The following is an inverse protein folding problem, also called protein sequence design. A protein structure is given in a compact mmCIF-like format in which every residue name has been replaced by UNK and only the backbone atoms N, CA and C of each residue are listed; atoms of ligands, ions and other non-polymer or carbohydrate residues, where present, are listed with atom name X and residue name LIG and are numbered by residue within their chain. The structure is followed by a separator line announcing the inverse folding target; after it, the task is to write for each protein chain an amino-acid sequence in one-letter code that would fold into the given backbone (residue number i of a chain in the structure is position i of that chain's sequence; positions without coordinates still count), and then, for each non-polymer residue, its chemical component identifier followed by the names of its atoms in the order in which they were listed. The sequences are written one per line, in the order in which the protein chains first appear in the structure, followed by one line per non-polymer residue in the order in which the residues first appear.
data_IF_506021550032
#
_entry.id   IF_506021550032
#
_cell.length_a   1.000
_cell.length_b   1.000
_cell.length_c   1.000
_cell.angle_alpha   90.00
_cell.angle_beta   90.00
_cell.angle_gamma   90.00
#
_symmetry.space_group_name_H-M   'P 1'
#
loop_
_entity.id
_entity.type
_entity.pdbx_description
1 polymer ?
#
# COMPACT_ATOMS: atom_id res chain seq x y z
N UNK A 1 11.83 -19.67 11.67
CA UNK A 1 11.91 -18.27 12.61
C UNK A 1 11.31 -17.63 11.71
N UNK A 2 10.29 -16.46 12.15
CA UNK A 2 9.95 -15.38 11.07
C UNK A 2 10.52 -14.46 10.70
N UNK A 3 10.11 -14.13 9.83
CA UNK A 3 11.58 -12.68 9.19
C UNK A 3 11.62 -11.83 10.21
N UNK A 4 12.24 -11.94 11.12
CA UNK A 4 12.52 -10.16 12.23
C UNK A 4 12.73 -9.32 11.03
N UNK A 5 12.15 -8.51 11.70
CA UNK A 5 11.98 -6.72 10.95
C UNK A 5 10.66 -7.11 9.78
N UNK A 6 9.82 -8.01 9.54
CA UNK A 6 8.58 -8.00 8.77
C UNK A 6 7.57 -7.24 9.09
N UNK A 7 7.19 -5.70 8.43
CA UNK A 7 6.03 -5.22 9.38
C UNK A 7 4.95 -4.88 8.35
N UNK A 8 3.70 -4.93 8.83
CA UNK A 8 2.67 -4.45 7.68
C UNK A 8 2.96 -2.96 7.66
N UNK A 9 3.23 -2.85 6.88
CA UNK A 9 3.32 -1.20 5.78
C UNK A 9 2.42 -0.43 5.19
N UNK A 10 1.22 -0.97 5.06
CA UNK A 10 0.09 -0.25 3.98
C UNK A 10 -0.52 -1.48 3.34
N UNK A 11 -2.01 -0.66 3.49
CA UNK A 11 -3.33 -1.44 2.93
C UNK A 11 -3.70 -0.13 2.33
N UNK A 12 -4.11 -0.75 0.84
CA UNK A 12 -4.74 -0.08 -0.58
C UNK A 12 -6.13 -0.41 -0.42
N UNK A 13 -6.70 0.42 -0.91
CA UNK A 13 -8.59 -0.08 -1.31
C UNK A 13 -8.87 0.47 -2.54
N UNK A 14 -10.12 -0.08 -3.28
CA UNK A 14 -10.07 0.80 -4.57
C UNK A 14 -11.40 1.30 -4.02
N UNK A 15 -11.71 2.84 -4.54
CA UNK A 15 -12.66 3.23 -4.60
C UNK A 15 -13.30 3.94 -5.58
N UNK A 16 -14.66 4.36 -6.07
CA UNK A 16 -15.25 4.62 -7.14
C UNK A 16 -15.43 6.23 -7.23
N UNK A 17 -15.33 6.73 -6.26
CA UNK A 17 -15.22 8.63 -6.51
C UNK A 17 -14.58 9.30 -5.46
N UNK A 18 -12.84 9.24 -5.92
CA UNK A 18 -11.26 9.29 -5.79
C UNK A 18 -11.40 11.02 -4.97
N UNK A 19 -12.22 11.83 -5.46
CA UNK A 19 -12.00 13.25 -4.72
C UNK A 19 -12.89 13.04 -3.42
N UNK A 20 -14.18 12.63 -3.60
CA UNK A 20 -14.79 12.73 -2.39
C UNK A 20 -14.55 11.82 -1.77
N UNK A 21 -13.74 10.14 -1.53
CA UNK A 21 -13.00 9.68 -0.33
C UNK A 21 -11.83 10.35 0.04
N UNK A 22 -11.30 11.32 -0.95
CA UNK A 22 -9.84 12.03 0.07
C UNK A 22 -10.67 12.98 0.79
N UNK A 23 -11.61 13.73 0.58
CA UNK A 23 -12.21 14.93 1.06
C UNK A 23 -12.60 14.36 2.47
N UNK A 24 -13.38 13.17 2.32
CA UNK A 24 -13.81 12.06 3.57
C UNK A 24 -12.82 11.75 4.16
N UNK A 25 -11.41 10.79 4.16
CA UNK A 25 -10.56 10.80 5.23
C UNK A 25 -10.01 11.97 5.34
N UNK A 26 -9.98 13.07 4.87
CA UNK A 26 -8.70 14.10 5.11
C UNK A 26 -10.01 15.05 6.81
N UNK A 27 -11.10 15.19 6.02
CA UNK A 27 -11.85 16.50 6.25
C UNK A 27 -12.69 15.83 7.46
N UNK A 28 -13.67 14.66 7.42
CA UNK A 28 -14.26 13.67 7.86
C UNK A 28 -13.55 12.83 9.05
N UNK A 29 -12.46 12.52 8.55
CA UNK A 29 -11.96 11.27 9.40
C UNK A 29 -10.64 12.26 10.11
N UNK A 30 -10.14 13.15 9.75
CA UNK A 30 -8.94 14.02 10.14
C UNK A 30 -7.48 13.14 9.73
N UNK A 31 -7.74 12.32 8.72
CA UNK A 31 -6.36 11.68 8.30
C UNK A 31 -5.43 12.64 7.83
N UNK A 32 -3.82 12.17 8.25
CA UNK A 32 -3.25 13.39 7.33
C UNK A 32 -2.78 12.60 5.92
N UNK A 33 -3.00 13.52 4.74
CA UNK A 33 -2.60 13.30 3.10
C UNK A 33 -0.98 13.22 3.22
N UNK A 34 -0.36 12.04 2.67
CA UNK A 34 0.63 11.54 2.52
C UNK A 34 0.90 12.23 1.26
N UNK A 35 0.10 11.24 0.62
CA UNK A 35 0.58 11.40 -1.31
C UNK A 35 -0.71 11.51 -2.08
N UNK A 36 -0.41 12.27 -2.64
CA UNK A 36 -1.60 12.46 -3.98
C UNK A 36 -1.16 12.29 -5.42
N UNK A 37 -1.99 11.17 -6.26
CA UNK A 37 -1.41 11.95 -7.62
C UNK A 37 -2.35 11.35 -8.07
N UNK A 38 -2.95 12.57 -8.90
CA UNK A 38 -4.32 12.27 -9.86
C UNK A 38 -4.46 11.89 -11.04
N UNK A 39 -2.93 11.61 -11.79
CA UNK A 39 -3.06 11.18 -12.64
C UNK A 39 -2.95 9.72 -13.06
N UNK A 40 -2.59 8.97 -11.67
CA UNK A 40 -2.60 7.43 -11.38
C UNK A 40 -3.72 7.00 -10.53
N UNK A 41 -4.96 8.39 -10.22
CA UNK A 41 -5.91 7.88 -9.30
C UNK A 41 -5.74 7.55 -7.78
N UNK A 42 -4.41 7.66 -7.58
CA UNK A 42 -4.16 6.94 -6.16
C UNK A 42 -3.46 8.72 -5.38
N UNK A 43 -4.29 7.92 -3.89
CA UNK A 43 -4.15 9.19 -2.47
C UNK A 43 -3.59 8.10 -1.43
N UNK A 44 -2.81 8.60 -0.46
CA UNK A 44 -2.44 7.62 0.42
C UNK A 44 -2.88 8.65 1.85
N UNK A 45 -2.58 8.32 3.18
CA UNK A 45 -2.93 9.09 4.15
C UNK A 45 -2.01 8.29 5.23
N UNK A 46 -1.59 9.19 6.40
CA UNK A 46 -1.23 8.94 7.75
C UNK A 46 -1.82 8.10 8.46
N UNK A 47 -1.96 6.51 9.01
CA UNK A 47 -3.29 6.39 9.80
C UNK A 47 -2.21 4.96 10.77
N UNK A 48 -1.50 5.83 11.54
CA UNK A 48 -0.26 5.75 12.35
C UNK A 48 0.58 5.09 12.40
N UNK A 49 0.93 3.50 12.55
CA UNK A 49 2.03 2.92 11.93
C UNK A 49 2.06 2.38 10.49
N UNK A 50 1.27 2.60 9.81
CA UNK A 50 0.59 2.34 8.31
C UNK A 50 0.52 3.08 7.46
N UNK A 51 0.89 3.16 6.31
CA UNK A 51 -0.20 4.34 5.36
C UNK A 51 -1.27 3.55 4.99
N UNK A 52 -2.61 4.05 5.01
CA UNK A 52 -3.56 3.74 4.22
C UNK A 52 -3.77 4.09 2.72
N UNK A 53 -3.78 3.55 1.65
CA UNK A 53 -4.16 4.15 0.62
C UNK A 53 -5.28 3.82 -0.29
N UNK A 54 -5.57 4.64 -1.12
CA UNK A 54 -7.39 4.60 -2.08
C UNK A 54 -6.80 4.78 -3.65
N UNK A 55 -6.93 3.67 -4.07
CA UNK A 55 -7.24 3.60 -5.57
C UNK A 55 -8.13 3.31 -6.22
N UNK A 56 -8.26 4.77 -7.48
CA UNK A 56 -9.80 4.48 -8.52
C UNK A 56 -9.95 3.93 -9.19
N UNK A 57 -11.21 3.36 -9.34
CA UNK A 57 -11.34 1.92 -9.85
C UNK A 57 -12.69 2.75 -10.72
N UNK A 58 -13.01 2.16 -12.30
CA UNK A 58 -14.63 2.30 -12.93
C UNK A 58 -15.06 1.10 -12.69
N UNK A 59 -14.35 -0.01 -11.62
CA UNK A 59 -14.93 -1.82 -11.95
C UNK A 59 -15.70 -1.54 -10.83
N UNK A 60 -17.35 -1.71 -10.52
CA UNK A 60 -18.00 -1.44 -9.50
C UNK A 60 -17.76 -2.77 -8.56
N UNK A 61 -17.18 -4.05 -8.78
CA UNK A 61 -17.16 -5.29 -8.54
C UNK A 61 -16.12 -4.83 -7.23
N UNK A 62 -14.89 -4.31 -7.47
CA UNK A 62 -13.93 -4.46 -6.95
C UNK A 62 -13.81 -2.58 -5.61
N UNK A 63 -14.92 -2.11 -6.03
CA UNK A 63 -14.95 -1.16 -4.77
C UNK A 63 -15.22 -1.83 -3.62
N UNK A 64 -14.72 -0.74 -2.65
CA UNK A 64 -14.31 -1.20 -1.40
C UNK A 64 -13.62 -2.74 -1.23
N UNK A 65 -12.77 -3.26 -1.98
CA UNK A 65 -12.05 -4.63 -2.01
C UNK A 65 -10.97 -4.34 -1.81
N UNK A 66 -9.79 -4.83 -1.31
CA UNK A 66 -8.51 -4.73 -1.28
C UNK A 66 -7.49 -4.88 -2.53
N UNK A 67 -6.78 -3.62 -2.83
CA UNK A 67 -6.52 -3.33 -3.61
C UNK A 67 -4.80 -4.42 -3.89
N UNK A 68 -4.29 -4.38 -2.29
CA UNK A 68 -3.08 -5.08 -1.89
C UNK A 68 -2.55 -4.57 -0.26
N UNK A 69 -1.70 -5.71 -0.14
CA UNK A 69 -1.31 -5.16 1.54
C UNK A 69 0.01 -5.55 1.29
N UNK A 70 0.90 -3.95 1.65
CA UNK A 70 2.28 -4.21 1.61
C UNK A 70 3.11 -4.37 3.01
N UNK A 71 4.31 -5.38 3.16
CA UNK A 71 4.96 -5.56 4.01
C UNK A 71 6.52 -4.80 3.92
N UNK A 72 6.67 -3.70 5.00
CA UNK A 72 8.11 -3.02 4.98
C UNK A 72 8.76 -4.34 5.41
N UNK A 73 9.89 -4.11 5.90
CA UNK A 73 11.18 -5.11 5.92
C UNK A 73 12.55 -4.30 5.81
N UNK A 74 13.47 -4.43 6.71
CA UNK A 74 14.94 -4.47 6.76
C UNK A 74 15.94 -4.37 5.87
N UNK A 75 15.80 -5.51 5.41
CA UNK A 75 16.40 -5.63 3.82
C UNK A 75 15.49 -6.47 2.73
N UNK A 76 15.45 -6.17 2.05
CA UNK A 76 14.45 -6.61 1.13
C UNK A 76 15.70 -7.93 0.38
N UNK A 77 16.57 -7.61 0.13
CA UNK A 77 17.30 -9.09 -0.24
C UNK A 77 17.38 -10.08 0.41
N UNK A 78 17.91 -10.00 1.77
CA UNK A 78 17.62 -10.82 2.97
C UNK A 78 16.36 -11.41 2.87
N UNK A 79 15.53 -10.53 2.81
CA UNK A 79 13.74 -11.00 3.46
C UNK A 79 13.41 -11.52 1.59
N UNK A 80 13.51 -11.45 0.87
CA UNK A 80 13.09 -12.25 -0.42
C UNK A 80 14.30 -13.58 -0.76
N UNK A 81 15.39 -13.48 -0.14
CA UNK A 81 15.63 -15.05 -0.06
C UNK A 81 15.43 -16.01 0.66
N UNK A 82 15.22 -15.39 1.92
CA UNK A 82 14.60 -16.18 2.89
C UNK A 82 13.11 -16.86 2.69
N UNK A 83 12.16 -15.68 1.81
CA UNK A 83 11.30 -16.22 1.37
C UNK A 83 10.85 -16.92 0.45
N UNK A 84 11.82 -17.10 -0.68
CA UNK A 84 11.98 -17.95 -1.74
C UNK A 84 12.66 -19.10 -1.20
N UNK A 85 13.64 -19.17 0.06
CA UNK A 85 13.87 -20.51 0.57
C UNK A 85 12.63 -21.16 1.48
N UNK A 86 11.76 -20.44 1.82
CA UNK A 86 10.29 -21.04 2.09
C UNK A 86 9.80 -21.50 1.40
N UNK A 87 9.92 -21.40 -0.11
CA UNK A 87 8.68 -21.58 -1.05
C UNK A 87 7.20 -20.97 -1.69
N UNK A 88 7.95 -19.15 -1.15
CA UNK A 88 7.11 -18.44 -1.24
C UNK A 88 7.33 -17.97 -2.82
N UNK A 89 6.15 -17.97 -3.95
CA UNK A 89 6.44 -17.78 -4.81
C UNK A 89 6.06 -15.96 -5.42
N UNK A 90 6.88 -15.32 -6.03
CA UNK A 90 6.66 -13.95 -6.53
C UNK A 90 7.22 -13.70 -7.99
N UNK A 91 5.86 -12.93 -8.54
CA UNK A 91 5.94 -12.63 -10.27
C UNK A 91 6.62 -11.97 -10.80
N UNK A 92 7.95 -11.24 -9.77
CA UNK A 92 9.14 -10.59 -10.26
C UNK A 92 9.54 -10.54 -9.09
N UNK A 93 11.37 -10.72 -9.65
CA UNK A 93 12.34 -10.25 -8.77
C UNK A 93 12.04 -9.17 -7.83
N UNK A 94 12.82 -8.99 -6.65
CA UNK A 94 13.16 -7.85 -6.13
C UNK A 94 14.10 -6.67 -6.56
N UNK A 95 13.05 -5.50 -6.84
CA UNK A 95 13.11 -4.21 -7.75
C UNK A 95 13.25 -3.48 -6.82
N UNK A 96 14.26 -2.12 -6.88
CA UNK A 96 14.38 -0.79 -6.31
C UNK A 96 13.20 0.10 -7.43
N UNK A 97 12.11 0.52 -6.94
CA UNK A 97 11.43 1.58 -7.78
C UNK A 97 12.19 3.32 -7.68
N UNK A 98 12.86 3.09 -7.14
CA UNK A 98 12.88 4.69 -6.43
C UNK A 98 12.09 5.86 -6.30
N UNK A 99 11.07 4.32 -5.66
CA UNK A 99 10.14 5.49 -4.26
C UNK A 99 10.65 5.37 -2.99
N UNK A 100 11.07 6.46 -2.46
CA UNK A 100 11.61 6.88 -0.81
C UNK A 100 9.80 6.67 -0.25
N UNK A 101 9.54 5.62 0.28
CA UNK A 101 8.55 5.83 1.19
C UNK A 101 8.87 6.40 2.58
N UNK A 102 8.20 7.61 3.44
CA UNK A 102 8.95 8.46 4.56
C UNK A 102 9.33 7.56 5.52
#
# INVERSE_FOLDING_TARGET
MAADGLKLGYVNVFVSNFDACCTFFTESLGLTLNQHEDSFGYASFNAGTISFGIAKTDDPSLVGSHTGVGFIVDDIDATYKDLVAKGVEFEMPATNIGLSLP
#
